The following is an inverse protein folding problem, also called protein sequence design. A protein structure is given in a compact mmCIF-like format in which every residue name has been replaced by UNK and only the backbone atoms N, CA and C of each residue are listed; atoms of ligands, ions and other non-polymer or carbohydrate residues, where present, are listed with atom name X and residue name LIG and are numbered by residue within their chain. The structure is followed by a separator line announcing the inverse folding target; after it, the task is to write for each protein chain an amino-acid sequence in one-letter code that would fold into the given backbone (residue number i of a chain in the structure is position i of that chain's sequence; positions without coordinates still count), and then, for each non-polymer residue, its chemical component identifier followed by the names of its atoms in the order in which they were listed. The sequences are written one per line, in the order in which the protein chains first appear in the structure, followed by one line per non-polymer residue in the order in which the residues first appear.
data_IF_620173982777
#
_entry.id   IF_620173982777
#
_cell.length_a   1.000
_cell.length_b   1.000
_cell.length_c   1.000
_cell.angle_alpha   90.00
_cell.angle_beta   90.00
_cell.angle_gamma   90.00
#
_symmetry.space_group_name_H-M   'P 1'
#
loop_
_entity.id
_entity.type
_entity.pdbx_description
1 polymer ?
#
# COMPACT_ATOMS: atom_id res chain seq x y z
N UNK A 1 17.65 16.29 5.49
CA UNK A 1 15.96 16.56 5.14
C UNK A 1 15.20 15.51 6.22
N UNK A 2 14.35 16.09 7.20
CA UNK A 2 13.67 15.25 7.81
C UNK A 2 11.79 14.74 6.48
N UNK A 3 11.89 13.81 6.38
CA UNK A 3 10.71 13.39 5.62
C UNK A 3 9.44 13.26 6.53
N UNK A 4 9.45 13.38 7.68
CA UNK A 4 8.75 12.73 8.71
C UNK A 4 7.62 14.04 8.37
N UNK A 5 8.12 15.58 8.03
CA UNK A 5 7.04 16.96 7.60
C UNK A 5 6.61 16.65 6.22
N UNK A 6 7.59 15.72 4.81
CA UNK A 6 7.18 15.66 4.34
C UNK A 6 5.43 14.81 3.99
N UNK A 7 6.07 13.72 4.82
CA UNK A 7 4.43 12.70 4.75
C UNK A 7 3.65 13.36 5.77
N UNK A 8 3.81 14.24 6.90
CA UNK A 8 2.82 14.49 7.58
C UNK A 8 1.72 16.01 7.19
N UNK A 9 2.78 16.75 6.28
CA UNK A 9 1.75 17.43 5.54
C UNK A 9 0.63 16.84 4.60
N UNK A 10 0.64 15.59 4.46
CA UNK A 10 0.32 14.90 2.81
C UNK A 10 -1.35 14.20 4.39
N UNK A 11 -0.87 13.94 5.42
CA UNK A 11 -1.92 13.08 6.34
C UNK A 11 -2.92 13.54 6.45
N UNK A 12 -3.67 14.78 6.12
CA UNK A 12 -4.96 15.24 6.10
C UNK A 12 -6.07 14.81 5.05
N UNK A 13 -4.91 14.78 3.67
CA UNK A 13 -5.53 14.61 2.74
C UNK A 13 -5.69 13.31 2.59
N UNK A 14 -4.92 12.10 3.50
CA UNK A 14 -4.94 10.33 3.62
C UNK A 14 -5.96 10.74 4.33
N UNK A 15 -6.73 11.41 5.77
CA UNK A 15 -7.97 10.92 6.22
C UNK A 15 -8.91 11.56 5.62
N UNK A 16 -8.98 12.33 4.82
CA UNK A 16 -9.95 12.97 4.16
C UNK A 16 -10.52 11.88 2.63
N UNK A 17 -9.14 10.90 2.15
CA UNK A 17 -9.78 10.45 1.58
C UNK A 17 -9.93 9.13 1.76
N UNK A 18 -9.57 8.61 3.11
CA UNK A 18 -9.94 7.39 3.63
C UNK A 18 -11.48 7.59 4.45
N UNK A 19 -12.13 8.67 4.53
CA UNK A 19 -13.73 8.78 5.17
C UNK A 19 -14.50 9.37 4.03
N UNK A 20 -13.89 9.87 2.86
CA UNK A 20 -14.22 9.11 1.48
C UNK A 20 -15.02 8.24 1.30
N UNK A 21 -13.84 7.38 0.87
CA UNK A 21 -13.90 6.09 0.33
C UNK A 21 -14.61 4.83 1.50
N UNK A 22 -14.63 4.98 3.11
CA UNK A 22 -15.81 4.57 4.18
C UNK A 22 -16.97 5.13 3.91
N UNK A 23 -16.93 6.41 3.66
CA UNK A 23 -18.93 6.62 3.17
C UNK A 23 -19.28 5.82 1.59
N UNK A 24 -18.08 5.63 0.66
CA UNK A 24 -18.85 5.42 -0.59
C UNK A 24 -19.18 3.54 -0.29
N UNK A 25 -18.16 2.87 0.03
CA UNK A 25 -18.13 1.65 0.50
C UNK A 25 -19.71 1.35 1.49
N UNK A 26 -20.32 2.47 2.48
CA UNK A 26 -21.37 1.97 3.47
C UNK A 26 -22.45 2.42 2.46
N UNK A 27 -22.72 3.33 1.62
CA UNK A 27 -23.86 3.70 1.11
C UNK A 27 -24.18 3.20 -0.25
N UNK A 28 -23.36 2.10 -0.87
CA UNK A 28 -23.32 1.23 -1.95
C UNK A 28 -22.71 2.00 -3.29
N UNK A 29 -22.56 3.06 -3.42
CA UNK A 29 -22.28 3.86 -4.14
C UNK A 29 -20.29 3.23 -4.81
N UNK A 30 -19.92 1.87 -4.30
CA UNK A 30 -18.99 1.31 -5.05
C UNK A 30 -19.09 0.64 -5.91
N UNK A 31 -19.96 1.30 -6.97
CA UNK A 31 -20.49 0.70 -8.24
C UNK A 31 -18.80 -0.13 -9.26
N UNK A 32 -18.87 -0.98 -9.47
CA UNK A 32 -17.63 -1.28 -9.86
C UNK A 32 -17.73 -1.38 -11.81
N UNK A 33 -16.65 -0.07 -12.07
CA UNK A 33 -16.29 -0.30 -13.59
C UNK A 33 -15.21 -1.64 -13.74
N UNK A 34 -15.10 -2.07 -15.10
CA UNK A 34 -13.83 -2.86 -15.04
C UNK A 34 -12.93 -1.92 -15.96
N UNK A 35 -11.97 -1.93 -16.09
CA UNK A 35 -10.81 -1.06 -16.70
C UNK A 35 -10.01 -2.18 -17.47
N UNK A 36 -9.40 -1.55 -18.63
CA UNK A 36 -9.13 -2.09 -19.96
C UNK A 36 -8.21 -3.40 -19.70
N UNK A 37 -7.32 -3.44 -18.46
CA UNK A 37 -7.23 -4.61 -18.10
C UNK A 37 -7.51 -5.33 -17.36
N UNK A 38 -8.62 -5.61 -16.89
CA UNK A 38 -9.38 -6.36 -16.47
C UNK A 38 -9.90 -6.25 -14.94
N UNK A 39 -9.21 -5.14 -14.28
CA UNK A 39 -8.87 -4.78 -12.87
C UNK A 39 -10.26 -3.81 -12.68
N UNK A 40 -10.85 -4.38 -11.31
CA UNK A 40 -11.62 -3.06 -10.84
C UNK A 40 -11.19 -2.00 -10.90
N UNK A 41 -12.16 -0.51 -11.04
CA UNK A 41 -11.92 0.67 -10.65
C UNK A 41 -13.39 1.02 -9.60
N UNK A 42 -13.68 1.96 -8.86
CA UNK A 42 -14.61 2.73 -8.48
C UNK A 42 -14.81 4.12 -8.24
N UNK A 43 -15.76 5.16 -8.51
CA UNK A 43 -15.77 6.41 -8.56
C UNK A 43 -14.72 7.20 -7.43
N UNK A 44 -14.90 5.76 -6.21
CA UNK A 44 -14.43 6.27 -5.12
C UNK A 44 -12.98 6.28 -4.85
N UNK A 45 -12.13 5.51 -6.28
CA UNK A 45 -10.74 5.47 -6.52
C UNK A 45 -10.52 6.88 -6.64
N UNK A 46 -10.97 7.48 -8.46
CA UNK A 46 -10.65 8.61 -8.54
C UNK A 46 -10.85 10.10 -8.02
N UNK A 47 -11.91 9.67 -6.85
CA UNK A 47 -11.80 10.88 -6.15
C UNK A 47 -11.21 10.73 -5.08
N UNK A 48 -10.68 9.46 -4.23
CA UNK A 48 -9.58 9.67 -3.52
C UNK A 48 -8.53 9.85 -3.90
N UNK A 49 -8.32 9.77 -4.94
CA UNK A 49 -6.95 9.95 -6.01
C UNK A 49 -6.80 11.40 -6.05
N UNK A 50 -8.03 11.85 -6.50
CA UNK A 50 -7.85 13.92 -6.74
C UNK A 50 -7.62 14.29 -5.55
N UNK A 51 -8.29 14.08 -4.17
CA UNK A 51 -7.35 14.46 -3.06
C UNK A 51 -6.22 14.66 -2.83
N UNK A 52 -5.77 13.13 -3.05
CA UNK A 52 -4.31 12.75 -2.94
C UNK A 52 -3.28 13.45 -3.52
N UNK A 53 -3.35 13.70 -4.95
CA UNK A 53 -2.70 14.22 -5.53
C UNK A 53 -2.65 16.07 -5.47
N UNK A 54 -4.10 16.81 -5.40
CA UNK A 54 -4.53 17.93 -5.17
C UNK A 54 -3.37 18.41 -3.89
N UNK A 55 -3.53 17.75 -2.77
CA UNK A 55 -2.43 18.00 -2.05
C UNK A 55 -1.27 17.69 -1.97
N UNK A 56 -0.77 17.02 -2.67
CA UNK A 56 0.65 16.91 -3.52
C UNK A 56 1.33 17.97 -3.63
N UNK A 57 0.35 18.15 -5.01
CA UNK A 57 0.76 19.15 -5.78
C UNK A 57 0.70 20.68 -5.32
N UNK A 58 -0.41 21.10 -4.28
CA UNK A 58 -0.13 21.97 -3.22
C UNK A 58 0.98 22.27 -2.23
N UNK A 59 1.41 21.09 -1.37
CA UNK A 59 2.42 20.75 -0.90
C UNK A 59 4.25 20.75 -1.20
N UNK A 60 3.57 19.98 -2.38
CA UNK A 60 4.82 19.81 -3.41
C UNK A 60 5.15 19.58 -4.94
N UNK A 61 4.83 21.18 -5.52
CA UNK A 61 4.14 21.69 -6.78
C UNK A 61 5.32 21.13 -7.48
N UNK A 62 6.89 21.17 -7.08
CA UNK A 62 7.30 20.39 -8.02
C UNK A 62 7.88 18.81 -8.07
N UNK A 63 7.10 18.25 -7.02
CA UNK A 63 7.24 16.31 -7.18
C UNK A 63 6.48 16.07 -8.37
N UNK A 64 7.17 15.12 -8.68
CA UNK A 64 6.10 14.18 -9.84
C UNK A 64 5.06 13.21 -9.00
N UNK A 65 4.42 12.78 -9.86
CA UNK A 65 3.24 11.55 -8.99
C UNK A 65 3.21 10.81 -9.78
N UNK A 66 3.55 9.16 -9.48
CA UNK A 66 3.01 8.09 -10.23
C UNK A 66 1.69 7.43 -9.38
N UNK A 67 0.69 7.23 -9.79
CA UNK A 67 -0.76 6.98 -8.94
C UNK A 67 -1.34 5.95 -10.06
N UNK A 68 -1.89 4.87 -9.44
CA UNK A 68 -3.28 3.76 -9.80
C UNK A 68 -4.13 4.03 -11.30
N UNK A 69 -4.11 5.43 -10.67
CA UNK A 69 -5.57 5.89 -11.87
C UNK A 69 -5.19 7.40 -12.83
N UNK A 70 -5.54 6.66 -14.03
CA UNK A 70 -5.30 8.08 -14.80
C UNK A 70 -6.33 8.46 -15.98
N UNK A 71 -6.60 9.55 -16.12
CA UNK A 71 -7.53 10.27 -16.84
C UNK A 71 -8.00 9.63 -18.07
N UNK A 72 -7.62 8.59 -18.25
CA UNK A 72 -8.17 7.52 -19.76
C UNK A 72 -9.55 7.08 -19.45
N UNK A 73 -9.88 6.83 -18.21
CA UNK A 73 -11.18 6.31 -18.10
C UNK A 73 -12.07 7.23 -17.31
N UNK A 74 -12.93 7.80 -18.44
CA UNK A 74 -13.74 9.03 -17.65
C UNK A 74 -14.85 8.75 -17.41
N UNK A 75 -15.52 7.52 -17.48
CA UNK A 75 -16.96 6.54 -17.29
C UNK A 75 -16.53 7.12 -15.97
N UNK A 76 -16.18 7.01 -14.66
CA UNK A 76 -16.41 6.99 -13.82
C UNK A 76 -16.19 8.51 -13.38
N UNK A 77 -15.72 9.52 -13.86
CA UNK A 77 -15.86 10.99 -13.65
C UNK A 77 -16.85 11.56 -12.77
N UNK A 78 -17.87 11.69 -13.72
CA UNK A 78 -19.32 11.92 -13.09
C UNK A 78 -19.73 11.74 -11.48
N UNK A 79 -19.56 10.52 -11.51
CA UNK A 79 -20.01 9.74 -10.24
C UNK A 79 -18.62 10.22 -8.89
N UNK A 80 -17.49 10.28 -9.41
CA UNK A 80 -16.34 10.80 -8.57
C UNK A 80 -16.58 12.60 -8.52
N UNK A 81 -16.62 13.26 -9.40
CA UNK A 81 -17.33 14.72 -8.98
C UNK A 81 -18.06 14.74 -8.02
N UNK A 82 -19.49 14.00 -8.35
CA UNK A 82 -20.52 14.13 -7.21
C UNK A 82 -20.03 13.31 -5.34
N UNK A 83 -19.08 12.93 -5.62
CA UNK A 83 -18.04 12.38 -4.40
C UNK A 83 -17.74 13.89 -3.90
N UNK A 84 -17.10 14.59 -4.66
CA UNK A 84 -16.13 15.16 -4.07
C UNK A 84 -16.98 16.88 -4.15
N UNK A 85 -17.91 16.81 -4.46
CA UNK A 85 -19.07 18.27 -4.57
C UNK A 85 -18.44 19.21 -5.62
N UNK A 86 -18.25 20.48 -4.99
CA UNK A 86 -17.65 21.48 -5.36
C UNK A 86 -16.47 21.43 -6.24
N UNK A 87 -15.95 20.42 -7.51
CA UNK A 87 -15.03 20.46 -7.70
C UNK A 87 -15.26 20.70 -9.04
N UNK A 88 -14.53 21.37 -9.81
CA UNK A 88 -14.68 21.30 -11.21
C UNK A 88 -14.33 20.59 -12.38
N UNK A 89 -14.47 20.22 -13.13
CA UNK A 89 -14.07 18.82 -14.00
C UNK A 89 -12.92 19.03 -14.60
N UNK A 90 -12.70 20.06 -14.91
CA UNK A 90 -11.35 20.65 -15.43
C UNK A 90 -9.87 20.19 -14.83
N UNK A 91 -10.40 20.96 -13.74
CA UNK A 91 -9.46 21.13 -12.35
C UNK A 91 -9.18 19.47 -12.01
N UNK A 92 -10.68 18.40 -12.01
CA UNK A 92 -10.54 17.21 -11.59
C UNK A 92 -9.35 16.39 -12.77
N UNK A 93 -9.59 16.38 -14.33
CA UNK A 93 -8.57 15.64 -15.31
C UNK A 93 -7.23 15.96 -14.91
N UNK A 94 -7.15 17.62 -14.77
CA UNK A 94 -5.94 17.71 -14.86
C UNK A 94 -5.06 17.25 -13.71
N UNK A 95 -5.60 17.26 -12.40
CA UNK A 95 -5.43 16.33 -11.29
C UNK A 95 -4.72 15.03 -11.75
N UNK A 96 -6.06 14.22 -11.98
CA UNK A 96 -5.69 12.78 -12.54
C UNK A 96 -4.49 13.02 -13.29
N UNK A 97 -4.30 13.70 -14.32
CA UNK A 97 -3.27 13.59 -15.41
C UNK A 97 -2.20 13.97 -14.86
N UNK A 98 -1.64 14.43 -13.67
CA UNK A 98 -0.54 13.97 -13.07
C UNK A 98 0.05 12.70 -12.65
N UNK A 99 -1.39 11.74 -12.15
CA UNK A 99 -0.71 10.50 -12.01
C UNK A 99 -0.28 9.87 -13.11
N UNK A 100 0.38 10.16 -14.15
CA UNK A 100 1.05 9.77 -15.13
C UNK A 100 2.19 9.86 -15.20
N UNK A 101 2.79 10.58 -13.96
CA UNK A 101 4.27 10.64 -14.23
C UNK A 101 5.47 9.60 -14.00
N UNK A 102 6.56 9.14 -14.46
CA UNK A 102 7.22 8.88 -14.57
C UNK A 102 8.31 9.00 -13.60
N UNK A 103 8.39 7.82 -12.89
CA UNK A 103 9.93 7.58 -11.71
C UNK A 103 11.11 8.78 -11.90
N UNK A 104 11.86 9.08 -10.63
CA UNK A 104 12.74 10.21 -10.87
C UNK A 104 13.56 9.87 -9.59
N UNK A 105 14.27 10.89 -9.22
CA UNK A 105 15.19 11.45 -7.91
C UNK A 105 14.18 11.27 -6.89
N UNK A 106 12.90 12.25 -7.04
CA UNK A 106 12.12 12.21 -5.77
C UNK A 106 10.77 12.16 -6.63
N UNK A 107 9.82 11.70 -6.58
CA UNK A 107 8.28 11.66 -6.80
C UNK A 107 7.44 10.58 -5.61
N UNK A 108 6.14 11.05 -6.01
CA UNK A 108 5.18 10.43 -4.84
C UNK A 108 4.76 9.49 -5.52
N UNK A 109 3.88 7.78 -5.04
CA UNK A 109 3.24 6.91 -5.15
C UNK A 109 2.21 7.19 -4.93
N UNK A 110 0.89 7.06 -5.63
CA UNK A 110 -1.19 7.35 -5.08
C UNK A 110 -1.27 5.45 -5.06
N UNK A 111 -2.18 5.17 -3.84
CA UNK A 111 -3.05 4.03 -4.43
C UNK A 111 -4.32 4.43 -3.76
N UNK A 112 -5.18 5.32 -4.56
CA UNK A 112 -5.94 5.75 -3.86
C UNK A 112 -6.89 4.64 -3.11
N UNK A 113 -6.82 3.06 -3.71
CA UNK A 113 -7.91 2.02 -2.51
C UNK A 113 -7.24 0.90 -3.39
N UNK A 114 -6.10 0.89 -2.77
CA UNK A 114 -5.48 -0.78 -2.56
C UNK A 114 -6.43 -1.63 -1.87
N UNK A 115 -6.56 -2.98 -2.95
CA UNK A 115 -7.39 -3.82 -2.80
C UNK A 115 -9.10 -3.25 -3.07
N UNK A 116 -8.97 -2.85 -4.19
CA UNK A 116 -10.62 -2.46 -4.92
C UNK A 116 -11.78 -3.49 -5.14
N UNK A 117 -11.24 -4.68 -5.45
CA UNK A 117 -12.06 -6.29 -5.14
C UNK A 117 -12.68 -6.60 -3.57
N UNK A 118 -11.89 -6.07 -2.49
CA UNK A 118 -12.64 -6.12 -1.29
C UNK A 118 -12.97 -4.81 -1.02
N UNK A 119 -12.34 -3.83 -1.46
CA UNK A 119 -13.54 -2.31 -1.15
C UNK A 119 -15.20 -2.74 -1.81
N UNK A 120 -15.10 -3.32 -2.99
CA UNK A 120 -16.26 -3.76 -3.62
C UNK A 120 -17.42 -4.68 -2.41
N UNK A 121 -16.46 -5.22 -2.16
CA UNK A 121 -17.38 -6.86 -1.50
C UNK A 121 -17.81 -6.57 -0.19
N UNK A 122 -17.38 -5.24 0.40
CA UNK A 122 -17.18 -4.67 2.16
C UNK A 122 -16.35 -4.86 2.70
N UNK A 123 -15.31 -5.73 2.32
CA UNK A 123 -13.87 -6.19 3.02
C UNK A 123 -13.07 -4.99 3.22
N UNK A 124 -11.88 -5.34 3.52
CA UNK A 124 -10.06 -4.74 3.67
C UNK A 124 -10.13 -3.73 2.54
N UNK A 125 -9.72 -2.92 2.76
CA UNK A 125 -9.12 -1.99 1.65
C UNK A 125 -7.85 -0.99 2.68
N UNK A 126 -6.94 -0.44 1.90
CA UNK A 126 -5.97 0.69 1.86
C UNK A 126 -6.37 1.54 1.14
N UNK A 127 -5.96 3.15 1.61
CA UNK A 127 -5.64 4.22 1.22
C UNK A 127 -3.58 4.27 1.10
N UNK A 128 -2.89 4.63 0.30
CA UNK A 128 -2.09 4.40 0.27
C UNK A 128 -1.08 5.64 -0.28
N UNK A 129 -0.46 6.24 0.17
CA UNK A 129 0.79 7.30 -0.45
C UNK A 129 2.42 6.73 0.67
N UNK A 130 3.19 7.32 -0.62
CA UNK A 130 4.59 7.11 -0.33
C UNK A 130 5.24 8.38 -0.64
N UNK A 131 6.27 8.64 -0.72
CA UNK A 131 7.45 8.97 -0.91
C UNK A 131 8.56 8.29 -1.40
N UNK A 132 9.02 8.79 -3.13
CA UNK A 132 9.92 7.78 -2.94
C UNK A 132 11.10 8.54 -3.61
N UNK A 133 12.50 8.45 -2.93
CA UNK A 133 13.30 9.45 -3.16
C UNK A 133 14.82 8.35 -3.37
N UNK A 134 15.37 8.46 -4.45
CA UNK A 134 16.46 7.89 -4.71
C UNK A 134 16.10 6.04 -5.10
N UNK A 135 14.72 6.08 -5.86
CA UNK A 135 14.63 4.66 -5.95
C UNK A 135 13.81 3.77 -4.52
N UNK A 136 13.96 4.55 -3.10
CA UNK A 136 14.22 3.89 -1.93
C UNK A 136 12.10 4.72 -1.43
N UNK A 137 12.20 3.39 -0.66
CA UNK A 137 10.59 4.76 -0.07
C UNK A 137 10.91 5.03 1.42
N UNK A 138 11.11 6.53 1.30
CA UNK A 138 11.45 7.11 2.44
C UNK A 138 10.57 7.66 3.13
N UNK A 139 9.36 7.90 2.74
CA UNK A 139 8.49 7.82 3.63
C UNK A 139 6.78 7.46 3.07
N UNK A 140 5.84 6.81 3.89
CA UNK A 140 4.77 6.41 3.71
C UNK A 140 3.55 6.45 4.78
N UNK A 141 2.61 6.62 3.99
CA UNK A 141 1.28 6.56 5.09
C UNK A 141 0.04 5.44 4.30
N UNK A 142 -0.66 4.66 4.90
CA UNK A 142 -1.77 3.97 5.28
C UNK A 142 -2.62 4.15 5.92
N UNK A 143 -3.69 4.68 5.30
CA UNK A 143 -5.10 4.44 5.98
C UNK A 143 -6.05 3.21 5.77
N UNK A 144 -5.95 2.41 7.04
CA UNK A 144 -6.46 1.34 6.94
C UNK A 144 -7.57 1.57 7.68
N UNK A 145 -8.83 1.51 7.34
CA UNK A 145 -10.21 2.14 7.63
C UNK A 145 -10.83 0.88 8.71
N UNK A 146 -10.61 -0.75 7.72
CA UNK A 146 -10.98 -2.08 8.30
C UNK A 146 -10.36 -2.42 9.93
N UNK A 147 -8.82 -1.98 10.12
CA UNK A 147 -7.81 -1.67 11.06
C UNK A 147 -8.16 -0.67 11.60
N UNK A 148 -9.42 0.31 11.58
CA UNK A 148 -9.40 1.69 12.45
C UNK A 148 -8.48 2.71 12.71
N UNK A 149 -7.28 2.75 11.83
CA UNK A 149 -6.29 3.58 12.00
C UNK A 149 -5.68 4.22 10.66
N UNK A 150 -4.72 5.29 10.75
CA UNK A 150 -3.62 5.89 9.80
C UNK A 150 -2.76 5.23 10.62
N UNK A 151 -1.71 5.09 9.74
CA UNK A 151 -0.32 4.40 9.92
C UNK A 151 0.40 5.44 8.81
N UNK A 152 1.50 5.74 9.89
CA UNK A 152 2.91 6.89 9.21
C UNK A 152 4.13 6.69 9.87
N UNK A 153 5.19 6.41 8.42
CA UNK A 153 6.79 6.31 8.97
C UNK A 153 7.13 7.41 7.99
N UNK A 154 8.26 7.55 8.45
CA UNK A 154 9.53 8.21 7.33
C UNK A 154 10.87 6.94 7.65
N UNK A 155 12.00 7.30 6.51
CA UNK A 155 13.03 6.58 6.79
C UNK A 155 14.28 7.54 8.29
N UNK A 156 14.89 7.18 9.56
CA UNK A 156 14.69 7.59 10.32
C UNK A 156 14.17 8.06 11.28
N UNK A 157 12.95 8.09 11.14
CA UNK A 157 11.85 8.09 11.95
C UNK A 157 11.82 7.04 12.74
N UNK A 158 10.23 7.08 13.38
CA UNK A 158 9.63 5.74 14.34
C UNK A 158 8.20 5.70 13.30
N UNK A 159 7.67 4.70 13.50
CA UNK A 159 6.25 4.61 13.25
C UNK A 159 4.90 5.13 13.89
N UNK A 160 4.07 6.45 13.64
CA UNK A 160 3.09 7.08 13.69
C UNK A 160 1.82 6.10 13.38
N UNK A 161 1.01 6.13 14.83
CA UNK A 161 -0.42 5.19 14.55
C UNK A 161 -1.74 6.63 15.22
N UNK A 162 -2.82 7.01 14.48
CA UNK A 162 -3.62 7.73 14.61
C UNK A 162 -5.53 6.56 14.63
N UNK A 163 -5.67 6.61 15.07
CA UNK A 163 -7.49 6.26 14.85
C UNK A 163 -7.89 7.25 13.52
N UNK A 164 -8.69 6.75 12.79
CA UNK A 164 -9.46 7.13 11.41
C UNK A 164 -10.75 8.28 12.09
N UNK A 165 -10.75 7.97 13.31
CA UNK A 165 -12.05 9.09 14.12
C UNK A 165 -11.19 9.31 15.33
N UNK A 166 -10.52 10.47 15.37
CA UNK A 166 -10.01 11.19 16.82
C UNK A 166 -8.38 11.71 16.57
N UNK A 167 -8.13 12.41 17.39
CA UNK A 167 -6.81 13.16 17.32
C UNK A 167 -5.59 12.68 18.23
N UNK A 168 -5.45 11.50 18.60
CA UNK A 168 -4.25 11.29 19.48
C UNK A 168 -3.72 10.21 18.46
N UNK A 169 -2.42 10.51 18.28
CA UNK A 169 -1.17 9.81 17.61
C UNK A 169 -0.68 9.05 18.42
N UNK A 170 -0.08 8.18 18.47
CA UNK A 170 0.59 6.99 19.12
C UNK A 170 1.62 6.86 17.92
N UNK A 171 3.15 6.56 18.95
CA UNK A 171 4.25 6.23 18.79
C UNK A 171 3.97 4.58 18.88
N UNK A 172 4.53 3.60 17.69
CA UNK A 172 4.62 2.51 17.85
C UNK A 172 6.14 2.11 18.29
N UNK A 173 6.26 1.66 19.29
CA UNK A 173 6.93 0.80 20.17
C UNK A 173 7.32 -0.82 19.39
N UNK A 174 8.52 -0.95 19.28
CA UNK A 174 8.56 -2.51 18.54
C UNK A 174 8.74 -3.38 19.69
N UNK A 175 7.13 -4.32 19.36
CA UNK A 175 6.94 -5.23 19.95
C UNK A 175 7.43 -6.43 19.45
N UNK A 176 8.16 -7.42 20.36
CA UNK A 176 9.11 -8.65 20.26
C UNK A 176 7.85 -9.91 19.70
N UNK A 177 8.60 -10.68 19.00
CA UNK A 177 7.53 -11.63 18.16
C UNK A 177 6.40 -12.69 19.37
N UNK A 178 5.69 -13.08 18.86
CA UNK A 178 4.56 -13.50 19.60
C UNK A 178 4.63 -15.28 20.80
N UNK A 179 6.34 -15.34 20.85
CA UNK A 179 7.37 -16.62 20.95
C UNK A 179 6.40 -18.38 20.31
N UNK A 180 5.43 -18.01 19.53
CA UNK A 180 4.61 -19.18 18.94
C UNK A 180 4.69 -19.52 17.42
N UNK A 181 6.40 -19.33 17.09
CA UNK A 181 6.19 -19.34 15.88
C UNK A 181 5.89 -18.32 15.15
N UNK A 182 6.60 -17.94 13.80
CA UNK A 182 5.66 -16.97 12.78
C UNK A 182 4.94 -16.95 12.34
N UNK A 183 4.00 -15.65 12.19
CA UNK A 183 2.56 -15.84 12.02
C UNK A 183 3.13 -15.01 10.47
N UNK A 184 2.37 -16.03 9.41
CA UNK A 184 1.95 -15.21 8.16
C UNK A 184 0.93 -14.22 7.81
N UNK A 185 1.58 -12.98 7.25
CA UNK A 185 0.41 -12.34 6.59
C UNK A 185 -0.03 -11.97 4.72
N UNK A 186 -1.00 -12.48 4.16
CA UNK A 186 -1.57 -12.85 2.89
C UNK A 186 -2.49 -12.52 2.35
N UNK A 187 -2.27 -12.22 1.01
CA UNK A 187 -3.55 -11.44 -0.05
C UNK A 187 -4.71 -12.41 0.38
N UNK A 188 -5.75 -11.96 0.72
CA UNK A 188 -7.23 -12.50 1.18
C UNK A 188 -8.13 -13.11 0.05
N UNK A 189 -7.11 -12.79 -1.24
CA UNK A 189 -7.60 -13.03 -3.35
C UNK A 189 -6.56 -13.82 -3.96
N UNK A 190 -5.46 -13.87 -2.76
CA UNK A 190 -4.42 -15.24 -3.80
C UNK A 190 -5.25 -16.07 -4.43
N UNK A 191 -4.22 -16.88 -5.39
CA UNK A 191 -4.76 -18.38 -5.86
C UNK A 191 -3.92 -19.46 -5.23
N UNK A 192 -4.82 -20.19 -5.50
CA UNK A 192 -4.78 -21.30 -4.70
C UNK A 192 -3.02 -21.95 -4.57
N UNK A 193 -3.08 -21.81 -6.29
CA UNK A 193 -1.29 -22.30 -5.85
C UNK A 193 -0.23 -21.08 -4.54
N UNK A 194 -1.05 -19.87 -4.69
CA UNK A 194 0.45 -18.90 -4.14
C UNK A 194 -0.06 -19.58 -2.85
N UNK A 195 -1.37 -19.71 -2.36
CA UNK A 195 -1.31 -20.29 -1.08
C UNK A 195 -0.76 -21.67 -0.47
N UNK A 196 -0.51 -22.13 -1.64
CA UNK A 196 0.18 -23.56 -1.44
C UNK A 196 1.93 -23.39 -1.33
N UNK A 197 1.69 -22.43 -1.73
CA UNK A 197 3.41 -21.39 -2.36
C UNK A 197 4.27 -21.09 -0.98
N UNK A 198 3.01 -20.43 -0.29
CA UNK A 198 3.29 -19.71 1.22
C UNK A 198 3.28 -20.70 2.36
N UNK A 199 2.30 -21.51 2.24
CA UNK A 199 1.62 -22.76 3.39
C UNK A 199 3.45 -23.20 3.02
N UNK A 200 4.24 -24.02 1.65
CA UNK A 200 5.17 -24.44 1.89
C UNK A 200 6.52 -23.72 2.63
N UNK A 201 6.75 -22.31 2.29
CA UNK A 201 7.55 -21.62 2.17
C UNK A 201 7.54 -21.40 3.94
N UNK A 202 6.62 -21.10 4.71
CA UNK A 202 6.33 -21.11 6.18
C UNK A 202 6.89 -22.75 6.77
N UNK A 203 6.34 -23.63 6.43
CA UNK A 203 6.46 -24.82 6.93
C UNK A 203 8.21 -24.98 6.87
N UNK A 204 8.70 -24.37 6.08
CA UNK A 204 10.37 -24.60 5.66
C UNK A 204 10.93 -23.55 6.93
N UNK A 205 10.47 -22.47 6.94
CA UNK A 205 10.61 -21.52 8.15
C UNK A 205 10.54 -21.90 9.76
N UNK A 206 9.76 -23.13 9.76
CA UNK A 206 8.87 -23.08 11.10
C UNK A 206 8.31 -22.37 11.89
N UNK A 207 7.09 -22.10 11.02
CA UNK A 207 5.53 -21.55 10.90
C UNK A 207 4.86 -22.82 11.03
N UNK A 208 4.10 -22.54 12.08
CA UNK A 208 2.90 -23.70 12.15
C UNK A 208 1.44 -23.10 11.70
N UNK A 209 1.20 -23.32 10.42
CA UNK A 209 -0.15 -23.27 9.46
C UNK A 209 -0.75 -21.61 10.43
N UNK A 210 -0.35 -20.44 10.99
CA UNK A 210 -0.89 -19.66 11.28
C UNK A 210 -0.90 -18.49 10.18
N UNK A 211 -1.96 -18.25 9.49
CA UNK A 211 -2.06 -17.17 8.49
C UNK A 211 -3.18 -16.27 8.50
N UNK A 212 -3.01 -14.78 8.59
CA UNK A 212 -3.66 -13.45 8.29
C UNK A 212 -4.28 -13.28 7.11
N UNK A 213 -5.23 -13.37 6.64
CA UNK A 213 -5.64 -12.92 5.13
C UNK A 213 -6.17 -11.36 5.15
N UNK A 214 -5.75 -10.69 4.39
CA UNK A 214 -6.20 -8.79 4.19
C UNK A 214 -6.19 -8.77 3.03
N UNK A 215 -6.73 -8.07 1.98
CA UNK A 215 -6.68 -7.27 0.95
C UNK A 215 -5.72 -5.65 1.44
N UNK A 216 -5.13 -5.39 0.38
CA UNK A 216 -4.58 -4.33 0.60
C UNK A 216 -2.90 -4.03 1.31
N UNK A 217 -2.22 -3.13 1.06
CA UNK A 217 -1.36 -2.96 2.40
C UNK A 217 -1.34 -2.97 3.71
N UNK A 218 -2.46 -3.17 4.09
CA UNK A 218 -2.76 -3.41 5.73
C UNK A 218 -1.86 -4.39 6.17
N UNK A 219 -1.11 -5.07 5.19
CA UNK A 219 -0.49 -6.91 5.24
C UNK A 219 0.64 -5.94 6.24
N UNK A 220 1.49 -5.34 5.75
CA UNK A 220 2.62 -4.61 6.31
C UNK A 220 2.33 -3.42 7.55
N UNK A 221 1.26 -3.31 7.50
CA UNK A 221 0.29 -2.68 8.69
C UNK A 221 0.42 -3.43 10.09
N UNK A 222 0.40 -4.88 9.57
CA UNK A 222 0.28 -6.00 11.01
C UNK A 222 1.95 -6.05 11.20
N UNK A 223 2.14 -6.30 10.03
CA UNK A 223 3.96 -6.30 10.52
C UNK A 223 4.43 -5.62 11.34
N UNK A 224 4.04 -4.15 11.22
CA UNK A 224 4.35 -2.78 11.78
C UNK A 224 4.33 -2.92 13.16
N UNK A 225 3.09 -3.76 13.45
CA UNK A 225 2.48 -3.72 14.84
C UNK A 225 2.71 -5.33 15.11
N UNK A 226 3.32 -5.77 14.80
CA UNK A 226 3.35 -6.83 15.53
C UNK A 226 2.28 -8.20 15.27
N UNK A 227 1.62 -7.87 14.91
CA UNK A 227 0.46 -8.82 14.97
C UNK A 227 0.68 -10.00 13.78
N UNK A 228 1.88 -9.65 12.62
CA UNK A 228 1.91 -10.88 11.99
C UNK A 228 3.71 -10.32 11.86
N UNK A 229 4.43 -11.73 11.76
CA UNK A 229 5.98 -11.62 11.62
C UNK A 229 6.34 -11.67 10.13
N UNK A 230 5.57 -12.30 9.22
CA UNK A 230 5.64 -12.31 7.32
C UNK A 230 4.91 -11.77 6.45
N UNK A 231 5.07 -11.05 5.94
CA UNK A 231 4.36 -10.89 4.35
C UNK A 231 5.36 -11.94 3.19
N UNK A 232 4.13 -12.13 2.76
CA UNK A 232 4.86 -13.17 1.23
C UNK A 232 3.61 -13.19 0.32
N UNK A 233 4.62 -12.18 -0.90
CA UNK A 233 3.75 -12.16 -2.45
C UNK A 233 4.62 -13.06 -3.42
N UNK A 234 3.88 -14.08 -3.64
CA UNK A 234 4.74 -14.78 -4.43
C UNK A 234 4.75 -14.23 -6.07
N UNK A 235 5.49 -14.40 -6.91
CA UNK A 235 5.59 -13.95 -7.91
C UNK A 235 4.51 -14.03 -8.70
N UNK A 236 4.34 -13.18 -9.90
CA UNK A 236 3.22 -13.44 -10.64
C UNK A 236 3.66 -13.32 -12.10
N UNK A 237 3.92 -14.66 -12.79
CA UNK A 237 4.66 -14.56 -14.11
C UNK A 237 4.25 -13.30 -15.22
N UNK A 238 2.94 -13.48 -15.11
CA UNK A 238 1.79 -12.35 -16.36
C UNK A 238 1.85 -10.83 -15.75
N UNK A 239 1.89 -10.67 -14.46
CA UNK A 239 1.60 -9.21 -13.97
C UNK A 239 3.46 -8.65 -13.12
N UNK A 240 3.62 -7.78 -13.59
CA UNK A 240 4.85 -7.01 -12.67
C UNK A 240 4.11 -6.37 -11.67
N UNK A 241 4.77 -6.45 -9.94
CA UNK A 241 3.93 -5.48 -8.85
C UNK A 241 4.31 -4.26 -9.80
N UNK A 242 3.42 -3.19 -8.40
CA UNK A 242 3.20 -1.63 -9.09
C UNK A 242 3.88 -1.30 -7.76
N UNK A 243 4.51 0.02 -8.12
CA UNK A 243 5.02 0.26 -7.41
C UNK A 243 4.09 1.11 -5.87
N UNK A 244 2.76 1.74 -6.26
CA UNK A 244 2.24 2.25 -5.20
C UNK A 244 1.60 1.02 -4.43
N UNK A 245 1.74 -0.28 -5.09
CA UNK A 245 0.39 -1.37 -4.36
C UNK A 245 1.69 -1.82 -3.18
N UNK A 246 3.16 -1.49 -2.83
CA UNK A 246 3.86 -1.65 -1.75
C UNK A 246 4.86 -0.41 -1.21
N UNK A 247 4.64 1.00 -1.71
CA UNK A 247 5.98 1.94 -1.33
C UNK A 247 5.86 2.03 0.01
N UNK A 248 4.63 2.49 0.03
CA UNK A 248 3.99 3.23 1.36
C UNK A 248 3.97 1.71 2.64
N UNK A 249 3.86 0.79 2.15
CA UNK A 249 3.79 -0.23 3.26
C UNK A 249 5.38 -0.77 3.56
N UNK A 250 6.32 -0.50 2.63
CA UNK A 250 7.44 -0.91 2.70
C UNK A 250 8.27 0.23 3.53
N UNK A 251 8.03 1.00 3.36
CA UNK A 251 8.16 2.41 4.01
C UNK A 251 8.20 2.26 6.07
N UNK A 252 6.64 1.89 6.23
CA UNK A 252 6.10 1.72 7.29
C UNK A 252 6.78 0.50 8.10
N UNK A 253 7.13 -0.52 7.10
CA UNK A 253 7.29 -1.76 7.98
C UNK A 253 9.35 -1.94 8.13
N UNK A 254 9.87 -0.93 7.37
CA UNK A 254 10.93 -0.67 7.34
C UNK A 254 11.71 0.01 8.56
N UNK A 255 10.52 1.26 8.89
CA UNK A 255 10.33 2.31 10.07
C UNK A 255 10.14 1.19 11.47
N UNK A 256 9.91 -0.12 11.17
CA UNK A 256 9.02 -0.89 12.68
C UNK A 256 10.17 -1.67 12.49
N UNK A 257 11.03 -1.87 11.95
CA UNK A 257 12.18 -2.60 11.76
C UNK A 257 12.28 -3.93 11.02
N UNK A 258 11.37 -4.30 10.60
CA UNK A 258 11.39 -5.20 9.33
C UNK A 258 12.11 -4.74 7.91
N UNK A 259 12.76 -5.95 7.67
CA UNK A 259 13.51 -6.21 6.38
C UNK A 259 11.78 -5.99 5.33
N UNK A 260 12.22 -5.79 4.01
CA UNK A 260 11.05 -6.12 2.89
C UNK A 260 12.15 -5.84 1.57
N UNK A 261 12.28 -7.16 1.07
CA UNK A 261 13.36 -7.28 -0.19
C UNK A 261 12.06 -8.33 -1.35
N UNK A 262 12.80 -8.69 -2.30
CA UNK A 262 12.15 -9.36 -3.08
C UNK A 262 12.95 -11.38 -2.67
N UNK A 263 12.53 -12.14 -3.55
CA UNK A 263 12.56 -13.86 -3.16
C UNK A 263 14.39 -13.78 -3.72
N UNK A 264 14.98 -12.90 -4.40
CA UNK A 264 16.47 -13.04 -4.21
C UNK A 264 17.03 -12.33 -2.85
N UNK A 265 16.56 -11.47 -2.13
CA UNK A 265 16.85 -11.04 -0.69
C UNK A 265 17.47 -9.31 -1.32
N UNK A 266 17.06 -8.62 -2.81
CA UNK A 266 17.18 -7.57 -3.29
C UNK A 266 16.20 -6.59 -2.74
N UNK A 267 17.02 -5.09 -2.45
CA UNK A 267 15.78 -4.36 -2.17
C UNK A 267 14.77 -4.20 -2.91
N UNK A 268 13.48 -3.77 -2.85
CA UNK A 268 12.95 -3.05 -3.95
C UNK A 268 13.03 -1.67 -4.47
N UNK A 269 13.04 -1.82 -5.97
CA UNK A 269 14.04 -0.60 -6.85
C UNK A 269 12.44 -0.16 -7.29
N UNK A 270 12.12 1.24 -6.35
CA UNK A 270 11.21 1.70 -6.91
C UNK A 270 11.40 2.63 -7.48
N UNK A 271 12.43 3.33 -8.33
CA UNK A 271 12.90 3.69 -9.15
C UNK A 271 12.90 3.85 -10.85
N UNK A 272 12.83 2.28 -10.65
CA UNK A 272 12.48 2.39 -11.83
C UNK A 272 11.03 2.22 -12.98
N UNK A 273 10.28 3.37 -12.40
CA UNK A 273 9.17 3.39 -13.38
C UNK A 273 7.84 3.06 -12.16
N UNK A 274 6.52 2.52 -13.25
CA UNK A 274 5.34 2.48 -12.64
C UNK A 274 5.85 1.38 -12.01
N UNK A 275 6.47 -0.07 -12.23
CA UNK A 275 5.99 -1.12 -11.59
C UNK A 275 7.73 -1.62 -11.33
N UNK A 276 7.77 -2.89 -10.48
CA UNK A 276 9.17 -3.35 -10.13
C UNK A 276 10.09 -4.26 -10.65
N UNK A 277 10.24 -3.97 -11.80
CA UNK A 277 10.47 -4.97 -13.05
C UNK A 277 11.62 -5.43 -13.08
N UNK A 278 12.65 -5.28 -11.83
CA UNK A 278 13.92 -6.03 -11.65
C UNK A 278 13.82 -7.25 -10.07
N UNK A 279 12.35 -7.11 -9.71
CA UNK A 279 12.21 -7.52 -8.18
C UNK A 279 10.77 -9.00 -8.88
N UNK A 280 11.83 -9.94 -7.90
CA UNK A 280 10.67 -10.89 -7.98
C UNK A 280 10.45 -11.86 -6.91
N UNK A 281 9.06 -11.33 -6.65
CA UNK A 281 7.84 -11.07 -5.70
C UNK A 281 8.47 -10.84 -4.19
N UNK A 282 7.74 -10.72 -3.31
CA UNK A 282 8.04 -9.81 -2.10
C UNK A 282 7.85 -10.76 -0.84
N UNK A 283 9.17 -10.44 -0.25
CA UNK A 283 9.13 -10.83 1.23
C UNK A 283 9.57 -9.68 2.49
N UNK A 284 8.44 -9.45 3.07
CA UNK A 284 8.26 -8.55 4.53
C UNK A 284 8.59 -9.19 5.75
N UNK A 285 9.35 -9.12 6.49
CA UNK A 285 9.61 -10.04 7.70
C UNK A 285 10.49 -9.44 8.83
N UNK A 286 9.71 -9.81 10.19
CA UNK A 286 10.98 -8.80 11.51
C UNK A 286 11.83 -10.36 11.80
N UNK A 287 13.04 -9.60 12.28
CA UNK A 287 14.16 -10.21 12.97
C UNK A 287 14.86 -11.30 12.15
N UNK A 288 15.06 -12.57 12.97
CA UNK A 288 15.87 -13.02 12.22
C UNK A 288 14.85 -14.27 11.21
N UNK A 289 13.98 -13.85 11.71
CA UNK A 289 12.18 -14.43 10.61
C UNK A 289 12.62 -14.25 9.37
N UNK A 290 13.49 -13.59 8.49
CA UNK A 290 13.41 -12.74 7.43
C UNK A 290 14.49 -14.02 6.82
N UNK A 291 15.84 -14.00 7.77
CA UNK A 291 16.59 -14.61 6.71
C UNK A 291 16.14 -16.50 6.49
N UNK A 292 15.30 -16.62 7.64
CA UNK A 292 15.10 -18.40 7.77
C UNK A 292 13.76 -18.45 6.29
N UNK A 293 12.77 -17.29 6.09
CA UNK A 293 11.88 -17.16 4.75
C UNK A 293 13.02 -17.34 3.33
N UNK A 294 13.73 -16.46 3.77
CA UNK A 294 14.86 -16.65 2.36
C UNK A 294 15.61 -17.74 1.73
N UNK A 295 15.98 -18.01 2.83
CA UNK A 295 16.57 -19.81 2.81
C UNK A 295 15.25 -21.01 2.13
N UNK A 296 14.13 -20.88 2.98
CA UNK A 296 13.15 -21.78 2.79
C UNK A 296 12.60 -21.31 0.99
N UNK A 297 12.40 -20.11 0.47
CA UNK A 297 11.66 -19.94 -0.50
C UNK A 297 13.03 -20.49 -1.73
N UNK A 298 14.38 -20.81 -1.32
CA UNK A 298 15.52 -20.65 -2.02
C UNK A 298 14.99 -22.34 -2.25
N UNK A 299 15.13 -23.03 -0.79
CA UNK A 299 15.33 -24.69 -1.03
C UNK A 299 14.09 -25.16 -1.45
N UNK A 300 12.59 -24.03 -1.61
CA UNK A 300 11.47 -24.58 -2.35
C UNK A 300 11.18 -24.49 -4.07
N UNK A 301 12.79 -23.49 -4.22
CA UNK A 301 13.14 -23.67 -5.87
C UNK A 301 12.44 -22.75 -6.76
N UNK A 302 11.88 -21.70 -5.57
CA UNK A 302 10.75 -20.33 -5.95
C UNK A 302 11.91 -19.31 -5.84
#
# INVERSE_FOLDING_TARGET
MSFEKDISAILPAVARAVELARRAQKSGLAEKTTKSDGTAVTAADYAAQFILTKAIEEHFPGDAVVAEETAENTGAADAALKLLGNTGRDDFVETLGRGGGGGGGRFWTVDPIDGTAGFVDGAHFCVAVALVVEGEAAAGALGCPGLGFIMSAARGGGVRKKPVAGEKTELLIKQGGSGRGPVLCESARAREQAYADTGEIMRRAGGRGRAVRMDGQGKYALIAEGRADVYIRVPNRRRRESVWDHAAGTAIAEAAGARVADFDGDALDFGAGRTLPKNRGIVAARGGVFEKVLRAIKDAGL
#
